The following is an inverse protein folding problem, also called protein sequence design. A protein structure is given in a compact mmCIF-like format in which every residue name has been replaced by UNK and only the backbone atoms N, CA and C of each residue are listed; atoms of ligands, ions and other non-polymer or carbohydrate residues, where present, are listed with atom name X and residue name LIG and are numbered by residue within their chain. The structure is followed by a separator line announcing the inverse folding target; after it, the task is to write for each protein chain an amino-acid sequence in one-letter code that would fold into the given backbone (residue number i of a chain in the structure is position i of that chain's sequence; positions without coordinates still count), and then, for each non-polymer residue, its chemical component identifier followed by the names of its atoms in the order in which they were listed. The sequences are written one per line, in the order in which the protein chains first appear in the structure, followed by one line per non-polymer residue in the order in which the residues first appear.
data_IF_927630192691
#
_entry.id   IF_927630192691
#
_cell.length_a   1.000
_cell.length_b   1.000
_cell.length_c   1.000
_cell.angle_alpha   90.00
_cell.angle_beta   90.00
_cell.angle_gamma   90.00
#
_symmetry.space_group_name_H-M   'P 1'
#
loop_
_entity.id
_entity.type
_entity.pdbx_description
1 polymer ?
#
# COMPACT_ATOMS: atom_id res chain seq x y z
N UNK A 1 25.43 15.12 -14.58
CA UNK A 1 25.02 16.03 -15.01
C UNK A 1 23.71 15.89 -14.03
N UNK A 2 23.45 17.00 -13.04
CA UNK A 2 22.41 16.71 -12.39
C UNK A 2 20.95 17.60 -12.64
N UNK A 3 20.34 16.85 -12.55
CA UNK A 3 19.09 17.44 -13.12
C UNK A 3 18.25 18.36 -12.33
N UNK A 4 18.64 19.67 -12.51
CA UNK A 4 17.95 20.85 -11.41
C UNK A 4 16.50 21.20 -11.67
N UNK A 5 15.45 20.49 -11.79
CA UNK A 5 14.41 20.19 -12.07
C UNK A 5 13.40 21.09 -10.32
N UNK A 6 12.45 21.54 -10.63
CA UNK A 6 11.88 21.92 -8.82
C UNK A 6 10.91 20.78 -9.38
N UNK A 7 10.77 19.93 -7.77
CA UNK A 7 9.32 19.30 -7.44
C UNK A 7 8.11 19.95 -7.40
N UNK A 8 7.14 19.77 -8.17
CA UNK A 8 5.50 20.52 -7.90
C UNK A 8 4.92 19.62 -6.65
N UNK A 9 4.65 19.64 -6.09
CA UNK A 9 3.06 19.03 -5.10
C UNK A 9 2.50 18.84 -5.86
N UNK A 10 1.57 17.58 -5.43
CA UNK A 10 0.25 17.29 -5.99
C UNK A 10 -1.05 18.89 -6.14
N UNK A 11 -0.96 19.04 -5.20
CA UNK A 11 -1.90 20.51 -4.82
C UNK A 11 -1.41 21.17 -5.89
N UNK A 12 -0.55 21.53 -5.94
CA UNK A 12 0.84 22.89 -6.75
C UNK A 12 0.28 22.02 -8.49
N UNK A 13 0.30 20.86 -9.16
CA UNK A 13 -0.16 20.57 -10.15
C UNK A 13 -1.79 20.68 -10.08
N UNK A 14 -2.93 20.67 -9.00
CA UNK A 14 -4.12 21.03 -9.07
C UNK A 14 -4.27 22.34 -9.49
N UNK A 15 -3.66 22.86 -9.21
CA UNK A 15 -3.87 24.70 -9.30
C UNK A 15 -3.65 25.20 -10.77
N UNK A 16 -2.49 24.43 -11.38
CA UNK A 16 -1.83 23.99 -12.51
C UNK A 16 -2.78 23.72 -13.73
N UNK A 17 -3.86 22.30 -13.56
CA UNK A 17 -4.19 21.91 -14.42
C UNK A 17 -5.90 23.02 -13.55
N UNK A 18 -6.24 23.53 -13.00
CA UNK A 18 -7.43 24.58 -12.93
C UNK A 18 -7.33 25.55 -13.67
N UNK A 19 -5.91 26.39 -13.56
CA UNK A 19 -5.99 27.59 -14.10
C UNK A 19 -5.62 27.37 -15.78
N UNK A 20 -5.28 25.92 -16.33
CA UNK A 20 -4.71 25.99 -17.57
C UNK A 20 -6.59 25.69 -18.50
N UNK A 21 -7.26 25.25 -17.61
CA UNK A 21 -8.90 24.82 -18.05
C UNK A 21 -9.64 26.01 -18.15
N UNK A 22 -9.25 26.91 -17.09
CA UNK A 22 -9.90 27.98 -16.84
C UNK A 22 -9.37 29.15 -18.60
N UNK A 23 -8.44 28.69 -18.95
CA UNK A 23 -7.91 29.33 -20.21
C UNK A 23 -7.89 28.41 -21.24
N UNK A 24 -8.83 27.53 -21.38
CA UNK A 24 -8.98 26.64 -22.65
C UNK A 24 -8.78 27.30 -23.86
N UNK A 25 -8.77 28.33 -23.99
CA UNK A 25 -8.26 28.89 -25.72
C UNK A 25 -6.98 29.53 -25.58
N UNK A 26 -5.98 29.53 -24.54
CA UNK A 26 -5.14 30.51 -24.41
C UNK A 26 -3.42 29.18 -25.34
N UNK A 27 -2.80 29.80 -25.58
CA UNK A 27 -1.34 29.19 -26.26
C UNK A 27 -0.86 28.62 -25.14
N UNK A 28 -0.32 27.42 -25.38
CA UNK A 28 0.04 26.70 -23.94
C UNK A 28 1.55 27.34 -23.27
N UNK A 29 2.18 27.82 -24.50
CA UNK A 29 3.32 28.80 -23.85
C UNK A 29 2.87 30.10 -22.80
N UNK A 30 1.91 30.74 -23.28
CA UNK A 30 1.35 31.79 -22.46
C UNK A 30 0.89 31.27 -20.85
N UNK A 31 0.48 30.30 -20.98
CA UNK A 31 0.18 29.68 -19.49
C UNK A 31 1.13 29.17 -18.75
N UNK A 32 2.32 28.50 -19.30
CA UNK A 32 3.48 27.80 -19.10
C UNK A 32 4.48 29.34 -18.21
N UNK A 33 4.62 30.85 -19.02
CA UNK A 33 5.18 32.21 -18.65
C UNK A 33 4.23 32.37 -17.47
N UNK A 34 3.51 32.40 -17.54
CA UNK A 34 2.52 33.11 -16.82
C UNK A 34 2.63 32.24 -14.77
N UNK A 35 2.00 30.80 -14.97
CA UNK A 35 2.85 30.23 -13.90
C UNK A 35 4.45 29.86 -13.67
N UNK A 36 4.93 30.83 -14.25
CA UNK A 36 6.77 30.28 -14.61
C UNK A 36 6.97 28.57 -14.28
N UNK A 37 6.25 27.97 -14.72
CA UNK A 37 7.05 26.54 -15.23
C UNK A 37 7.22 26.23 -16.61
N UNK A 38 8.25 25.13 -16.81
CA UNK A 38 8.42 25.20 -18.39
C UNK A 38 7.71 24.65 -19.23
N UNK A 39 7.45 24.93 -20.21
CA UNK A 39 6.26 24.12 -21.36
C UNK A 39 5.96 22.84 -21.49
N UNK A 40 7.11 21.79 -21.40
CA UNK A 40 7.44 20.60 -21.31
C UNK A 40 6.95 20.10 -20.31
N UNK A 41 6.73 20.64 -19.16
CA UNK A 41 5.78 20.55 -17.78
C UNK A 41 4.81 20.87 -17.68
N UNK A 42 4.19 21.83 -18.45
CA UNK A 42 2.83 22.18 -18.00
C UNK A 42 2.55 20.98 -19.16
N UNK A 43 2.82 20.53 -20.77
CA UNK A 43 2.43 19.48 -21.29
C UNK A 43 2.17 18.08 -20.22
N UNK A 44 3.52 17.85 -19.80
CA UNK A 44 3.20 16.31 -19.32
C UNK A 44 2.09 16.52 -17.78
N UNK A 45 1.94 17.47 -17.26
CA UNK A 45 1.00 17.62 -16.05
C UNK A 45 0.05 17.52 -16.77
N UNK A 46 -0.79 18.32 -17.72
CA UNK A 46 -2.08 18.15 -18.46
C UNK A 46 -1.77 16.81 -18.81
N UNK A 47 -1.22 16.00 -19.58
CA UNK A 47 -1.36 14.89 -19.92
C UNK A 47 -1.42 13.51 -18.76
N UNK A 48 -1.41 14.20 -17.89
CA UNK A 48 -1.47 13.04 -16.65
C UNK A 48 -2.42 13.29 -15.45
N UNK A 49 -3.29 14.65 -15.79
CA UNK A 49 -4.78 14.64 -15.30
C UNK A 49 -5.09 13.96 -13.88
N UNK A 50 -5.69 13.15 -14.88
CA UNK A 50 -6.34 12.18 -14.18
C UNK A 50 -5.82 11.16 -12.93
N UNK A 51 -4.46 10.76 -13.80
CA UNK A 51 -3.55 10.55 -12.35
C UNK A 51 -3.14 11.38 -10.99
N UNK A 52 -3.20 12.66 -11.14
CA UNK A 52 -3.12 13.66 -10.78
C UNK A 52 -4.19 13.80 -9.89
N UNK A 53 -5.45 14.09 -10.10
CA UNK A 53 -7.11 14.16 -9.81
C UNK A 53 -7.01 13.17 -8.44
N UNK A 54 -7.09 12.00 -9.11
CA UNK A 54 -6.71 10.53 -8.24
C UNK A 54 -6.35 10.48 -7.09
N UNK A 55 -4.75 10.40 -7.37
CA UNK A 55 -3.50 10.29 -6.89
C UNK A 55 -3.72 11.60 -5.34
N UNK A 56 -4.11 13.17 -5.35
CA UNK A 56 -4.51 14.05 -4.99
C UNK A 56 -5.64 13.53 -3.79
N UNK A 57 -7.15 13.58 -4.36
CA UNK A 57 -8.01 12.38 -3.33
C UNK A 57 -7.51 11.12 -2.18
N UNK A 58 -6.47 10.23 -2.65
CA UNK A 58 -6.01 9.54 -2.36
C UNK A 58 -5.08 9.77 -1.20
N UNK A 59 -4.07 10.99 -1.43
CA UNK A 59 -2.42 11.08 -0.74
C UNK A 59 -2.71 11.98 -0.28
N UNK A 60 -3.59 13.25 -0.34
CA UNK A 60 -3.57 14.83 -0.25
C UNK A 60 -2.58 15.66 -0.97
N UNK A 61 -2.92 16.75 -0.51
CA UNK A 61 -2.17 18.02 -1.22
C UNK A 61 -0.89 18.25 -1.59
N UNK A 62 0.18 17.65 -0.09
CA UNK A 62 0.92 18.66 0.12
C UNK A 62 2.14 16.84 -0.14
N UNK A 63 2.31 16.34 -0.95
CA UNK A 63 3.12 15.18 -1.65
C UNK A 63 3.23 15.15 -2.37
N UNK A 64 4.48 15.27 -2.99
CA UNK A 64 5.22 15.49 -4.40
C UNK A 64 5.47 14.26 -5.33
N UNK A 65 4.90 12.88 -4.62
CA UNK A 65 5.01 11.84 -5.47
C UNK A 65 3.70 10.99 -5.06
N UNK A 66 3.24 9.67 -5.76
CA UNK A 66 2.10 9.27 -5.66
C UNK A 66 2.68 7.76 -5.17
N UNK A 67 3.67 7.56 -4.24
CA UNK A 67 3.65 6.56 -3.78
C UNK A 67 3.58 5.63 -2.15
N UNK A 68 3.22 4.38 -2.68
CA UNK A 68 3.02 3.62 -1.15
C UNK A 68 4.22 3.13 -0.23
N UNK A 69 4.24 3.09 0.97
CA UNK A 69 5.00 1.92 1.39
C UNK A 69 4.65 0.71 0.86
N UNK A 70 5.10 -0.20 1.18
CA UNK A 70 5.47 -1.83 0.87
C UNK A 70 4.61 -2.07 1.73
N UNK A 71 4.24 -2.10 2.37
CA UNK A 71 2.81 -2.33 3.57
C UNK A 71 1.93 -1.82 4.08
N UNK A 72 1.28 -0.88 3.30
CA UNK A 72 0.19 0.07 3.01
C UNK A 72 -0.98 0.15 3.27
N UNK A 73 -1.36 -1.29 3.47
CA UNK A 73 -2.65 -1.78 4.06
C UNK A 73 -2.75 -1.83 5.40
N UNK A 74 -1.76 -2.17 5.77
CA UNK A 74 -0.96 -2.82 7.37
C UNK A 74 -0.63 -1.55 8.24
N UNK A 75 -0.21 -0.37 7.23
CA UNK A 75 0.10 1.17 8.08
C UNK A 75 -1.05 1.78 8.04
N UNK A 76 -2.27 1.53 6.98
CA UNK A 76 -3.76 1.88 7.31
C UNK A 76 -4.31 1.71 8.70
N UNK A 77 -4.04 0.30 8.88
CA UNK A 77 -4.50 0.09 9.83
C UNK A 77 -4.01 0.15 11.15
N UNK A 78 -2.86 0.42 11.32
CA UNK A 78 -1.81 0.75 12.41
C UNK A 78 -2.45 2.13 12.44
N UNK A 79 -2.41 3.15 11.76
CA UNK A 79 -3.00 4.20 11.72
C UNK A 79 -4.06 4.87 12.34
N UNK A 80 -5.22 3.86 11.84
CA UNK A 80 -6.14 3.25 12.12
C UNK A 80 -6.79 3.36 13.72
N UNK A 81 -6.05 2.10 13.94
CA UNK A 81 -5.67 1.71 15.50
C UNK A 81 -5.32 2.95 15.94
N UNK A 82 -4.40 3.40 16.38
CA UNK A 82 -3.49 4.42 16.43
C UNK A 82 -4.79 5.74 17.09
N UNK A 83 -5.41 6.42 15.90
CA UNK A 83 -6.57 7.33 16.07
C UNK A 83 -7.83 6.76 16.85
N UNK A 84 -8.09 5.51 16.59
CA UNK A 84 -9.35 5.38 18.14
C UNK A 84 -8.88 4.72 18.72
N UNK A 85 -7.13 4.82 18.98
CA UNK A 85 -7.21 4.88 20.67
C UNK A 85 -6.92 6.06 21.35
N UNK A 86 -6.26 6.91 20.95
CA UNK A 86 -6.31 8.00 21.19
C UNK A 86 -7.46 8.91 21.63
N UNK A 87 -8.42 8.57 20.63
CA UNK A 87 -9.58 9.38 20.83
C UNK A 87 -10.59 8.41 22.07
N UNK A 88 -10.26 7.30 22.52
CA UNK A 88 -10.90 6.41 23.74
C UNK A 88 -10.26 7.08 24.93
N UNK A 89 -9.05 7.73 24.88
CA UNK A 89 -8.83 8.22 26.32
C UNK A 89 -7.65 7.42 26.80
N UNK A 90 -7.84 6.55 26.13
CA UNK A 90 -6.20 5.69 26.34
C UNK A 90 -5.30 5.70 25.79
N UNK A 91 -4.75 7.37 26.46
CA UNK A 91 -3.51 7.40 26.09
C UNK A 91 -2.55 6.09 26.10
N UNK A 92 -2.10 5.64 25.06
CA UNK A 92 -0.76 4.28 25.09
C UNK A 92 0.35 5.40 26.07
N UNK A 93 0.00 5.27 27.00
CA UNK A 93 1.07 6.08 28.40
C UNK A 93 2.15 4.63 28.22
N UNK A 94 3.09 4.60 27.03
CA UNK A 94 4.17 3.73 27.34
C UNK A 94 4.88 4.91 28.59
N UNK A 95 5.06 4.22 29.68
CA UNK A 95 6.12 5.32 30.43
C UNK A 95 7.49 5.04 30.21
N UNK A 96 8.49 5.66 29.68
CA UNK A 96 9.72 6.20 29.95
C UNK A 96 10.55 5.25 29.92
N UNK A 97 10.27 4.50 31.04
CA UNK A 97 10.65 2.88 31.56
C UNK A 97 10.77 2.03 30.63
N UNK A 98 9.10 1.87 29.98
CA UNK A 98 8.75 1.13 28.91
C UNK A 98 9.95 1.05 27.39
N UNK A 99 9.74 2.50 27.18
CA UNK A 99 10.54 3.11 26.36
C UNK A 99 11.58 2.45 26.55
N UNK A 100 12.54 2.96 27.30
CA UNK A 100 13.99 2.73 27.49
C UNK A 100 14.04 1.22 27.55
N UNK A 101 13.29 0.26 28.11
CA UNK A 101 13.81 -1.47 27.76
C UNK A 101 13.20 -1.65 26.76
N UNK A 102 12.43 -1.54 25.89
CA UNK A 102 12.59 -1.70 24.36
C UNK A 102 13.47 -1.34 23.96
N UNK A 103 13.87 0.06 23.62
CA UNK A 103 15.19 0.26 22.59
C UNK A 103 16.70 -0.79 23.99
N UNK A 104 16.70 -1.07 25.07
CA UNK A 104 17.67 -2.23 25.20
C UNK A 104 17.26 -3.45 24.45
N UNK A 105 15.76 -3.60 24.64
CA UNK A 105 15.94 -5.24 23.98
C UNK A 105 16.39 -5.13 22.18
N UNK A 106 16.07 -3.69 22.06
CA UNK A 106 16.53 -3.71 20.61
C UNK A 106 17.93 -3.32 20.10
N UNK A 107 18.77 -3.36 21.16
CA UNK A 107 20.36 -3.22 21.10
C UNK A 107 20.61 -1.47 21.02
N UNK A 108 19.56 -0.50 20.69
CA UNK A 108 19.78 0.61 20.88
C UNK A 108 20.40 1.23 22.18
N UNK A 109 21.32 1.38 22.80
CA UNK A 109 22.21 1.53 23.71
C UNK A 109 22.78 2.85 23.21
N UNK A 110 22.19 3.83 23.98
CA UNK A 110 22.83 5.05 24.24
C UNK A 110 24.06 5.32 23.87
N UNK A 111 24.77 5.43 22.65
CA UNK A 111 26.25 5.32 22.63
C UNK A 111 26.91 6.32 23.07
N UNK A 112 27.35 6.33 23.77
CA UNK A 112 28.52 7.38 25.01
C UNK A 112 28.95 6.60 26.59
N UNK A 113 28.48 5.20 26.80
CA UNK A 113 29.52 4.72 27.75
C UNK A 113 29.56 3.51 26.78
N UNK A 114 30.83 2.50 26.36
CA UNK A 114 31.27 1.51 26.69
C UNK A 114 31.32 1.19 27.89
N UNK A 115 30.64 0.45 28.57
CA UNK A 115 31.23 -0.87 29.58
C UNK A 115 30.66 -2.19 29.31
N UNK A 116 31.40 -2.76 28.59
CA UNK A 116 31.56 -4.31 29.26
C UNK A 116 31.65 -4.40 30.88
N UNK A 117 30.74 -4.19 31.56
CA UNK A 117 31.09 -4.40 33.02
C UNK A 117 29.90 -5.19 33.57
N UNK A 118 29.96 -6.44 33.53
CA UNK A 118 28.99 -7.68 34.42
C UNK A 118 28.61 -7.22 35.56
N UNK A 119 27.44 -6.41 35.57
CA UNK A 119 27.17 -6.29 37.13
C UNK A 119 26.28 -6.98 37.09
N UNK A 120 26.81 -7.93 38.27
CA UNK A 120 25.75 -8.68 38.63
C UNK A 120 24.18 -8.90 39.21
N UNK A 121 23.23 -8.59 38.40
CA UNK A 121 22.08 -8.80 39.09
C UNK A 121 21.72 -10.31 39.79
N UNK A 122 20.82 -10.02 40.83
CA UNK A 122 20.63 -11.05 41.77
C UNK A 122 19.67 -11.69 40.93
N UNK A 123 19.85 -13.14 40.51
CA UNK A 123 19.15 -14.11 39.79
C UNK A 123 18.08 -13.92 40.44
N UNK A 124 16.48 -13.78 40.83
CA UNK A 124 15.71 -13.80 41.03
C UNK A 124 15.58 -15.32 39.86
N UNK A 125 15.18 -16.45 40.94
CA UNK A 125 15.04 -17.98 40.60
C UNK A 125 14.26 -17.91 39.06
N UNK A 126 14.95 -18.14 38.20
CA UNK A 126 14.64 -18.70 36.65
C UNK A 126 14.49 -19.93 37.23
N UNK A 127 13.25 -20.55 36.72
CA UNK A 127 13.43 -22.40 37.08
C UNK A 127 14.01 -22.65 36.00
N UNK A 128 15.02 -23.13 36.78
CA UNK A 128 15.80 -24.38 36.15
C UNK A 128 15.76 -24.93 35.09
N UNK A 129 15.68 -24.34 33.79
CA UNK A 129 15.29 -25.65 32.59
C UNK A 129 16.38 -26.88 32.95
N UNK A 130 16.29 -27.29 34.15
CA UNK A 130 16.66 -28.17 35.05
C UNK A 130 16.48 -29.24 33.37
N UNK A 131 17.44 -30.41 32.15
CA UNK A 131 16.97 -31.42 32.12
C UNK A 131 15.85 -31.89 31.70
N UNK A 132 15.20 -31.02 30.73
CA UNK A 132 14.04 -31.64 30.34
C UNK A 132 14.53 -33.62 29.80
N UNK A 133 14.16 -34.54 30.35
CA UNK A 133 14.79 -35.88 30.08
C UNK A 133 13.82 -36.14 28.67
N UNK A 134 14.03 -35.57 27.66
CA UNK A 134 13.76 -36.25 26.49
C UNK A 134 13.48 -37.48 26.33
N UNK A 135 12.17 -38.51 25.99
CA UNK A 135 12.46 -39.25 25.90
C UNK A 135 12.57 -39.48 24.62
N UNK A 136 13.88 -40.38 24.64
CA UNK A 136 14.63 -40.87 23.06
C UNK A 136 16.16 -40.37 22.86
N UNK A 137 16.44 -41.13 22.55
CA UNK A 137 17.59 -40.81 21.90
C UNK A 137 17.68 -39.80 20.36
N UNK A 138 18.49 -39.08 20.39
CA UNK A 138 18.65 -38.15 19.35
C UNK A 138 18.02 -38.55 18.03
N UNK A 139 18.84 -39.75 18.07
CA UNK A 139 18.37 -40.74 16.52
C UNK A 139 16.84 -40.96 16.70
N UNK A 140 16.19 -41.41 17.61
CA UNK A 140 14.64 -41.38 17.21
C UNK A 140 13.96 -39.82 16.91
N UNK A 141 15.10 -38.65 17.15
CA UNK A 141 14.03 -37.69 16.49
C UNK A 141 14.62 -37.33 15.08
N UNK A 142 15.92 -37.46 14.56
CA UNK A 142 15.96 -38.11 13.64
C UNK A 142 15.35 -38.61 12.44
N UNK A 143 14.47 -39.69 12.98
CA UNK A 143 13.76 -40.69 12.13
C UNK A 143 12.70 -40.47 12.50
N UNK A 144 12.38 -39.76 12.87
CA UNK A 144 10.67 -39.18 13.57
C UNK A 144 9.89 -39.10 12.17
N UNK A 145 10.47 -38.53 10.62
CA UNK A 145 9.88 -38.09 9.86
C UNK A 145 9.80 -39.16 8.70
N UNK A 146 10.38 -40.17 8.59
CA UNK A 146 11.26 -41.43 7.72
C UNK A 146 9.91 -42.16 7.12
N UNK A 147 8.62 -42.36 7.91
CA UNK A 147 7.46 -42.77 8.12
C UNK A 147 6.37 -42.03 7.52
N UNK A 148 6.89 -40.63 7.24
CA UNK A 148 5.63 -39.66 6.71
C UNK A 148 5.61 -39.87 5.12
N UNK A 149 4.83 -40.27 4.95
CA UNK A 149 4.12 -40.56 3.22
C UNK A 149 4.67 -39.32 2.60
N UNK A 150 5.67 -39.06 2.34
CA UNK A 150 6.36 -38.34 0.72
C UNK A 150 5.19 -38.35 -0.20
N UNK A 151 4.30 -37.35 -0.54
CA UNK A 151 3.78 -37.18 -2.09
C UNK A 151 5.11 -38.20 -3.01
N UNK A 152 4.71 -38.96 -3.72
CA UNK A 152 5.33 -39.49 -4.65
C UNK A 152 5.56 -38.66 -5.39
N UNK A 153 6.71 -38.22 -6.17
CA UNK A 153 7.13 -37.60 -7.47
C UNK A 153 6.44 -37.69 -8.25
N UNK A 154 5.19 -36.84 -8.64
CA UNK A 154 4.31 -36.34 -9.51
C UNK A 154 4.88 -35.78 -10.86
N UNK A 155 5.58 -36.81 -11.69
CA UNK A 155 6.07 -36.44 -13.51
C UNK A 155 5.46 -35.03 -13.67
N UNK A 156 6.24 -34.29 -13.90
CA UNK A 156 5.29 -32.99 -14.86
C UNK A 156 4.76 -33.32 -15.99
N UNK A 157 4.92 -34.40 -16.37
CA UNK A 157 3.97 -35.05 -17.31
C UNK A 157 2.92 -35.35 -16.75
N UNK A 158 2.85 -36.09 -16.09
CA UNK A 158 1.36 -36.82 -15.30
C UNK A 158 0.66 -35.34 -14.66
N UNK A 159 1.05 -34.13 -14.85
CA UNK A 159 0.63 -33.47 -14.24
C UNK A 159 -0.30 -32.25 -15.36
N UNK A 160 0.55 -32.36 -16.38
CA UNK A 160 0.33 -31.99 -17.78
C UNK A 160 -1.04 -32.69 -17.97
N UNK A 161 -1.04 -34.11 -18.24
CA UNK A 161 -2.47 -34.98 -18.56
C UNK A 161 -3.60 -35.03 -17.99
N UNK A 162 -3.13 -34.55 -16.50
CA UNK A 162 -4.41 -34.90 -15.20
C UNK A 162 -5.23 -33.19 -15.49
N UNK A 163 -4.62 -31.90 -16.47
CA UNK A 163 -5.15 -31.13 -16.47
C UNK A 163 -5.51 -30.69 -17.73
N UNK A 164 -5.69 -31.40 -18.61
CA UNK A 164 -6.12 -31.65 -20.40
C UNK A 164 -7.03 -33.31 -20.16
N UNK A 165 -8.47 -33.21 -19.57
CA UNK A 165 -9.40 -34.20 -20.04
C UNK A 165 -9.79 -33.09 -21.38
N UNK A 166 -9.36 -34.18 -22.47
CA UNK A 166 -10.23 -34.20 -24.00
C UNK A 166 -10.22 -32.89 -24.47
N UNK A 167 -8.79 -32.41 -25.31
CA UNK A 167 -9.11 -32.04 -26.38
C UNK A 167 -8.80 -32.34 -27.69
N UNK A 168 -9.10 -33.53 -27.56
CA UNK A 168 -9.07 -34.35 -29.10
C UNK A 168 -9.51 -33.14 -30.19
N UNK A 169 -8.96 -33.13 -31.12
CA UNK A 169 -9.19 -32.84 -32.55
C UNK A 169 -9.75 -30.90 -33.07
N UNK A 170 -9.14 -30.96 -33.35
CA UNK A 170 -9.07 -29.79 -34.66
C UNK A 170 -8.15 -28.79 -34.71
N UNK A 171 -6.96 -29.03 -35.64
CA UNK A 171 -7.08 -28.68 -37.08
C UNK A 171 -7.98 -27.77 -37.55
N UNK A 172 -7.37 -26.56 -37.89
CA UNK A 172 -7.55 -25.62 -39.57
C UNK A 172 -6.71 -24.78 -38.93
N UNK A 173 -6.19 -24.26 -40.07
CA UNK A 173 -4.79 -23.36 -40.44
C UNK A 173 -6.14 -22.07 -40.89
N UNK A 174 -5.49 -20.71 -40.34
CA UNK A 174 -6.17 -19.85 -41.68
C UNK A 174 -5.94 -18.49 -41.30
N UNK A 175 -4.58 -17.80 -41.55
CA UNK A 175 -4.31 -16.25 -41.61
C UNK A 175 -5.59 -15.43 -42.10
N UNK A 176 -5.97 -14.40 -41.12
CA UNK A 176 -6.66 -12.85 -42.40
C UNK A 176 -6.37 -11.77 -41.64
N UNK A 177 -5.75 -10.62 -42.49
CA UNK A 177 -5.32 -9.11 -41.86
C UNK A 177 -6.49 -8.46 -41.69
N UNK A 178 -6.76 -7.80 -41.21
CA UNK A 178 -6.57 -5.96 -41.45
C UNK A 178 -7.34 -5.27 -40.67
N UNK A 179 -8.11 -4.05 -40.84
CA UNK A 179 -7.94 -2.96 -39.71
C UNK A 179 -9.37 -2.29 -39.65
N UNK A 180 -9.46 -1.67 -38.86
CA UNK A 180 -10.64 -0.59 -38.37
C UNK A 180 -11.78 -0.42 -38.00
N UNK A 181 -11.28 0.49 -36.67
CA UNK A 181 -12.22 1.49 -36.47
C UNK A 181 -14.29 1.33 -36.71
N UNK A 182 -14.65 1.25 -34.87
CA UNK A 182 -16.08 2.20 -35.24
C UNK A 182 -16.24 2.02 -33.78
N UNK A 183 -17.00 3.56 -33.89
CA UNK A 183 -17.68 4.31 -32.66
C UNK A 183 -18.62 3.77 -31.50
N UNK A 184 -18.96 3.60 -30.77
CA UNK A 184 -20.70 3.58 -29.82
C UNK A 184 -20.44 4.58 -29.05
N UNK A 185 -21.32 5.56 -29.20
CA UNK A 185 -21.39 6.54 -28.26
C UNK A 185 -22.63 6.21 -27.88
N UNK A 186 -22.51 6.00 -26.16
CA UNK A 186 -23.89 5.63 -25.40
C UNK A 186 -23.95 6.91 -24.69
N UNK A 187 -24.68 7.54 -24.68
CA UNK A 187 -25.68 8.47 -24.15
C UNK A 187 -26.53 7.89 -23.49
N UNK A 188 -26.56 7.98 -21.45
CA UNK A 188 -27.55 7.58 -20.71
C UNK A 188 -27.88 8.65 -20.56
N UNK A 189 -28.81 9.01 -20.35
CA UNK A 189 -29.47 10.29 -19.65
C UNK A 189 -29.53 10.15 -18.04
N UNK A 190 -29.39 11.65 -17.68
CA UNK A 190 -29.74 11.31 -16.14
C UNK A 190 -31.14 11.32 -15.94
N UNK A 191 -31.66 10.79 -15.16
CA UNK A 191 -33.31 10.71 -14.06
C UNK A 191 -32.96 11.17 -13.29
N UNK A 192 -33.28 12.84 -12.66
CA UNK A 192 -33.53 13.09 -11.48
C UNK A 192 -34.51 12.73 -10.83
N UNK A 193 -34.73 12.05 -9.68
CA UNK A 193 -35.89 12.25 -8.88
C UNK A 193 -35.35 12.75 -7.19
N UNK A 194 -35.99 13.86 -7.65
CA UNK A 194 -36.22 14.86 -6.33
C UNK A 194 -37.38 14.01 -5.18
N UNK A 195 -37.17 13.71 -4.01
CA UNK A 195 -38.10 13.55 -3.35
C UNK A 195 -37.87 14.59 -2.02
N UNK A 196 -38.70 15.55 -1.68
CA UNK A 196 -38.85 16.51 -0.89
C UNK A 196 -39.53 16.01 0.42
N UNK A 197 -39.02 15.43 1.60
CA UNK A 197 -39.66 15.11 2.89
C UNK A 197 -39.16 16.47 3.68
N UNK A 198 -40.59 16.83 4.18
CA UNK A 198 -40.92 18.08 4.62
C UNK A 198 -40.85 17.72 6.27
N UNK A 199 -40.17 19.10 6.95
CA UNK A 199 -39.95 18.87 8.30
C UNK A 199 -41.11 19.31 8.88
N UNK A 200 -41.96 18.72 10.01
CA UNK A 200 -43.47 19.10 10.28
C UNK A 200 -42.53 19.49 11.94
N UNK A 201 -42.95 20.48 12.34
CA UNK A 201 -42.82 21.28 13.04
C UNK A 201 -44.11 21.22 14.32
N UNK A 202 -43.71 20.34 15.30
CA UNK A 202 -45.00 20.25 16.37
C UNK A 202 -44.65 21.41 17.51
N UNK A 203 -45.93 22.26 17.36
CA UNK A 203 -45.97 23.15 18.55
C UNK A 203 -47.57 23.28 18.58
N UNK A 204 -47.88 23.13 20.19
CA UNK A 204 -49.45 23.54 20.56
C UNK A 204 -49.35 22.77 21.91
N UNK A 205 -49.48 23.76 23.02
CA UNK A 205 -50.05 22.87 24.61
C UNK A 205 -49.07 23.47 25.47
#
# INVERSE_FOLDING_TARGET
MSRNRKPLMLGEKLRIIEEAEKRNGATKASIARDLNIPESSLKTILAKKDSILLNAAKFGLNRKAAKDGKYAAMEKALVEWLRQARSSGTAVDVTPETIANSFRHCGFNRSGACSTSEAAVPVDDEPEFGSLELPGSFADYVGADDDVAVCSEVSLDDIIETVHPDTAGTSDEEEMDDAAEASASVRLTRTCCATSTTFGAASAC
#
